data_IF_440939559741
#
_entry.id   IF_440939559741
#
_cell.length_a   1.000
_cell.length_b   1.000
_cell.length_c   1.000
_cell.angle_alpha   90.00
_cell.angle_beta   90.00
_cell.angle_gamma   90.00
#
_symmetry.space_group_name_H-M   'P 1'
#
loop_
_entity.id
_entity.type
_entity.pdbx_description
1 polymer ?
#
# COMPACT_ATOMS: atom_id res chain seq x y z
N UNK A 1 23.66 2.29 9.09
CA UNK A 1 22.75 1.40 9.69
C UNK A 1 21.16 1.87 9.44
N UNK A 2 20.73 2.68 10.61
CA UNK A 2 19.51 2.76 10.83
C UNK A 2 18.49 3.14 9.50
N UNK A 3 19.13 4.12 8.81
CA UNK A 3 18.85 4.95 7.19
C UNK A 3 18.57 3.12 6.72
N UNK A 4 19.68 2.15 6.36
CA UNK A 4 18.86 1.15 5.93
C UNK A 4 17.91 0.42 6.21
N UNK A 5 17.69 -0.09 7.39
CA UNK A 5 16.58 -0.09 7.90
C UNK A 5 15.09 0.62 7.78
N UNK A 6 15.32 1.83 8.08
CA UNK A 6 14.23 3.00 7.27
C UNK A 6 14.02 2.67 5.55
N UNK A 7 14.57 2.39 4.93
CA UNK A 7 14.78 2.46 3.41
C UNK A 7 14.24 1.15 3.24
N UNK A 8 14.43 -0.50 3.50
CA UNK A 8 13.92 -1.28 3.54
C UNK A 8 12.88 -1.55 3.91
N UNK A 9 12.03 -1.16 4.52
CA UNK A 9 10.56 -1.08 5.78
C UNK A 9 10.05 0.05 4.67
N UNK A 10 10.50 1.24 4.34
CA UNK A 10 9.55 2.82 3.64
C UNK A 10 9.37 2.32 2.28
N UNK A 11 10.11 1.16 1.60
CA UNK A 11 10.30 1.47 0.07
C UNK A 11 8.79 -0.15 -0.35
N UNK A 12 8.76 -1.45 0.42
CA UNK A 12 8.12 -2.14 -0.07
C UNK A 12 6.17 -1.44 0.75
N UNK A 13 6.49 -0.75 2.08
CA UNK A 13 5.15 -0.50 2.34
C UNK A 13 5.13 0.80 1.40
N UNK A 14 5.06 1.50 0.84
CA UNK A 14 4.75 2.68 -0.47
C UNK A 14 4.73 2.09 -1.63
N UNK A 15 5.26 0.89 -1.90
CA UNK A 15 4.72 0.22 -3.22
C UNK A 15 3.24 -0.14 -2.94
N UNK A 16 3.24 -1.21 -1.38
CA UNK A 16 1.91 -1.40 -0.96
C UNK A 16 0.69 -0.56 -0.60
N UNK A 17 1.03 0.64 -0.33
CA UNK A 17 0.01 1.80 0.06
C UNK A 17 -0.25 2.74 -1.68
N UNK A 18 0.43 2.60 -2.62
CA UNK A 18 -0.28 2.68 -3.72
C UNK A 18 -0.46 2.03 -4.46
N UNK A 19 -0.16 0.87 -4.30
CA UNK A 19 -1.39 -0.72 -4.79
C UNK A 19 -2.54 -0.56 -4.38
N UNK A 20 -2.71 -0.64 -3.65
CA UNK A 20 -4.13 -0.61 -1.96
C UNK A 20 -5.00 -0.08 -2.48
N UNK A 21 -3.98 1.92 -2.77
CA UNK A 21 -4.46 2.90 -2.55
C UNK A 21 -5.50 2.71 -3.85
N UNK A 22 -5.10 2.47 -5.32
CA UNK A 22 -5.17 2.18 -6.88
C UNK A 22 -6.00 1.16 -6.76
N UNK A 23 -6.21 -0.31 -6.17
CA UNK A 23 -7.23 -0.80 -6.59
C UNK A 23 -8.06 -1.01 -6.21
N UNK A 24 -8.58 -0.28 -4.64
CA UNK A 24 -9.67 0.29 -3.75
C UNK A 24 -10.52 1.39 -4.61
N UNK A 25 -9.42 2.43 -5.33
CA UNK A 25 -10.46 3.27 -6.17
C UNK A 25 -10.83 2.74 -7.78
N UNK A 26 -9.79 1.99 -8.59
CA UNK A 26 -10.30 1.23 -9.63
C UNK A 26 -11.77 0.62 -9.62
N UNK A 27 -11.49 -0.61 -8.66
CA UNK A 27 -12.53 -1.33 -8.04
C UNK A 27 -13.82 -0.88 -7.68
N UNK A 28 -13.43 -0.17 -6.37
CA UNK A 28 -14.90 0.75 -5.99
C UNK A 28 -15.79 1.78 -7.14
N UNK A 29 -14.74 2.35 -7.90
CA UNK A 29 -15.65 2.86 -9.43
C UNK A 29 -15.92 2.64 -10.03
N UNK A 30 -15.78 1.00 -10.57
CA UNK A 30 -16.43 -0.66 -11.33
C UNK A 30 -17.34 -0.52 -10.88
N UNK A 31 -17.55 -0.92 -8.79
CA UNK A 31 -18.41 -1.87 -8.66
C UNK A 31 -19.52 -0.05 -8.29
N UNK A 32 -19.52 0.88 -8.18
CA UNK A 32 -20.53 1.97 -7.98
C UNK A 32 -20.91 2.29 -9.11
N UNK A 33 -20.26 1.96 -10.09
CA UNK A 33 -20.95 1.96 -12.26
C UNK A 33 -21.92 0.95 -12.17
N UNK A 34 -21.58 -0.29 -11.34
CA UNK A 34 -22.25 -1.39 -12.04
C UNK A 34 -23.60 -2.01 -10.96
N UNK A 35 -22.97 -2.29 -9.67
CA UNK A 35 -24.21 -2.63 -8.60
C UNK A 35 -24.80 -1.07 -8.09
N UNK A 36 -24.18 0.31 -8.22
CA UNK A 36 -24.46 1.61 -7.32
C UNK A 36 -25.57 1.70 -8.20
N UNK A 37 -25.65 1.89 -9.65
CA UNK A 37 -26.46 1.48 -10.67
C UNK A 37 -27.73 0.89 -10.56
N UNK A 38 -27.53 -0.34 -10.66
CA UNK A 38 -28.11 -1.49 -10.40
C UNK A 38 -29.11 -1.83 -9.42
N UNK A 39 -28.67 -1.62 -8.09
CA UNK A 39 -28.92 -1.88 -7.18
C UNK A 39 -29.70 -0.82 -6.02
N UNK A 40 -29.32 0.85 -6.53
CA UNK A 40 -29.13 1.86 -5.87
C UNK A 40 -28.24 1.77 -4.66
N UNK A 41 -27.08 0.80 -4.52
CA UNK A 41 -26.31 1.13 -3.47
C UNK A 41 -25.72 2.28 -3.80
N UNK A 42 -25.46 3.43 -1.81
CA UNK A 42 -24.68 4.03 -1.58
C UNK A 42 -22.65 3.37 -2.51
N UNK A 43 -22.60 4.99 -2.81
CA UNK A 43 -21.00 4.80 -3.13
C UNK A 43 -19.95 4.48 -1.94
N UNK A 44 -20.25 4.70 -0.86
CA UNK A 44 -19.58 4.38 0.62
C UNK A 44 -19.39 2.52 0.34
N UNK A 45 -20.38 1.62 0.45
CA UNK A 45 -20.63 0.34 -0.38
C UNK A 45 -19.64 0.13 -1.22
N UNK A 46 -19.67 0.69 -2.44
CA UNK A 46 -18.84 0.43 -3.49
C UNK A 46 -17.33 0.75 -3.07
N UNK A 47 -17.31 2.27 -2.44
CA UNK A 47 -15.72 1.38 -1.82
C UNK A 47 -15.34 0.39 -0.99
N UNK A 48 -16.32 0.22 0.03
CA UNK A 48 -15.93 -0.66 0.76
C UNK A 48 -15.73 -1.96 0.37
N UNK A 49 -16.25 -2.73 -0.79
CA UNK A 49 -15.83 -3.60 -1.65
C UNK A 49 -14.57 -3.54 -1.89
N UNK A 50 -14.47 -2.04 -2.51
CA UNK A 50 -13.17 -1.55 -3.25
C UNK A 50 -12.29 -1.81 -2.63
N UNK A 51 -12.13 -1.95 -0.74
CA UNK A 51 -11.03 -2.02 -0.37
C UNK A 51 -10.61 -3.40 0.26
N UNK A 52 -11.76 -4.48 0.00
CA UNK A 52 -12.16 -5.76 0.41
C UNK A 52 -11.27 -6.17 -0.50
N UNK A 53 -11.18 -5.90 -2.42
CA UNK A 53 -10.42 -6.39 -3.65
C UNK A 53 -8.82 -5.83 -2.94
N UNK A 54 -8.78 -4.65 -2.45
CA UNK A 54 -7.72 -4.05 -2.35
C UNK A 54 -6.84 -5.24 -1.65
N UNK A 55 -7.42 -5.44 -0.36
CA UNK A 55 -6.61 -6.54 1.05
C UNK A 55 -6.32 -7.71 0.22
N UNK A 56 -7.42 -8.19 -0.35
CA UNK A 56 -7.36 -9.61 -1.26
C UNK A 56 -5.65 -9.09 -2.40
N UNK A 57 -6.14 -7.98 -3.01
CA UNK A 57 -4.86 -8.29 -4.23
C UNK A 57 -3.44 -7.55 -3.15
N UNK A 58 -3.33 -7.13 -2.41
CA UNK A 58 -2.30 -6.84 -1.43
C UNK A 58 -1.74 -8.46 -1.02
N UNK A 59 -2.17 -9.21 -0.20
CA UNK A 59 -2.53 -10.58 0.16
C UNK A 59 -1.22 -11.27 -0.77
N UNK A 60 -1.94 -11.01 -2.35
CA UNK A 60 -1.65 -11.92 -3.41
C UNK A 60 0.00 -11.28 -3.90
N UNK A 61 -0.08 -10.06 -3.68
CA UNK A 61 1.00 -9.27 -4.31
C UNK A 61 2.17 -9.27 -3.69
N UNK A 62 1.92 -9.63 -2.10
CA UNK A 62 3.11 -9.08 -0.74
C UNK A 62 4.59 -9.99 -1.74
N UNK A 63 4.22 -10.95 -2.24
CA UNK A 63 5.40 -11.53 -2.60
C UNK A 63 6.24 -10.90 -4.36
N UNK A 64 5.20 -10.26 -4.65
CA UNK A 64 6.00 -9.30 -5.91
C UNK A 64 6.36 -7.79 -5.03
N UNK A 65 5.55 -7.74 -3.99
CA UNK A 65 6.40 -6.02 -3.49
C UNK A 65 7.80 -6.61 -2.90
N UNK A 66 7.94 -7.64 -2.12
CA UNK A 66 8.68 -8.48 -1.71
C UNK A 66 10.25 -8.29 -2.81
N UNK A 67 10.06 -8.77 -4.01
CA UNK A 67 10.72 -8.64 -4.97
C UNK A 67 11.20 -7.54 -5.21
N UNK A 68 10.41 -6.64 -5.40
CA UNK A 68 10.11 -5.24 -5.80
C UNK A 68 11.86 -4.50 -5.07
N UNK A 69 11.09 -4.64 -3.81
CA UNK A 69 12.36 -4.07 -3.20
C UNK A 69 12.97 -4.85 -3.00
N UNK A 70 13.56 -6.16 -2.96
CA UNK A 70 14.51 -7.13 -3.50
C UNK A 70 15.93 -6.80 -4.83
N UNK A 71 14.75 -6.06 -6.08
CA UNK A 71 15.19 -5.73 -7.41
C UNK A 71 15.74 -4.33 -7.13
N UNK A 72 15.38 -3.66 -6.10
CA UNK A 72 15.73 -2.19 -5.70
C UNK A 72 17.09 -2.04 -5.28
N UNK A 73 17.64 -3.04 -5.33
CA UNK A 73 19.13 -3.29 -4.51
C UNK A 73 19.03 -2.80 -3.20
N UNK A 74 18.20 -3.03 -2.47
CA UNK A 74 17.95 -2.26 -0.75
C UNK A 74 19.17 -3.29 -0.09
N UNK A 75 20.38 -2.79 0.42
CA UNK A 75 20.99 -3.26 0.63
C UNK A 75 20.33 -3.51 2.43
N UNK A 76 20.19 -4.47 2.73
CA UNK A 76 19.67 -5.28 4.13
C UNK A 76 20.76 -4.47 5.07
N UNK A 77 20.42 -4.04 6.22
CA UNK A 77 21.10 -3.53 7.01
C UNK A 77 21.59 -4.52 7.71
N UNK A 78 23.13 -5.19 7.69
CA UNK A 78 24.39 -5.79 8.24
C UNK A 78 23.80 -5.70 10.18
N UNK A 79 22.78 -6.29 10.59
CA UNK A 79 22.19 -6.17 11.85
C UNK A 79 22.60 -7.40 12.58
N UNK A 80 23.29 -7.93 14.00
CA UNK A 80 23.27 -9.00 14.33
C UNK A 80 21.36 -9.15 15.29
N UNK A 81 21.56 -10.51 15.38
CA UNK A 81 19.50 -11.21 16.22
C UNK A 81 19.28 -9.84 17.09
N UNK A 82 20.34 -10.09 18.33
CA UNK A 82 20.16 -9.05 19.08
C UNK A 82 19.51 -7.40 19.08
N UNK A 83 20.85 -6.95 18.18
CA UNK A 83 20.41 -5.16 17.27
C UNK A 83 19.33 -5.39 17.07
N UNK A 84 18.63 -6.32 16.05
CA UNK A 84 17.11 -5.86 15.60
C UNK A 84 15.92 -6.13 16.58
N UNK A 85 16.54 -6.57 18.10
CA UNK A 85 15.68 -6.41 18.73
C UNK A 85 15.64 -5.30 19.66
N UNK A 86 16.70 -4.14 19.44
CA UNK A 86 16.85 -3.24 19.77
C UNK A 86 15.86 -2.23 19.89
N UNK A 87 14.99 -1.07 20.59
CA UNK A 87 13.60 -0.31 20.71
C UNK A 87 14.08 0.33 19.70
N UNK A 88 15.05 1.13 19.36
CA UNK A 88 15.92 1.83 18.04
C UNK A 88 15.31 1.11 17.14
N UNK A 89 15.92 0.54 16.50
CA UNK A 89 15.68 -0.02 15.26
C UNK A 89 14.14 -0.89 15.41
N UNK A 90 13.65 -1.12 16.24
CA UNK A 90 12.24 -1.31 16.20
C UNK A 90 11.66 -0.03 15.75
N UNK A 91 11.46 0.96 16.12
CA UNK A 91 10.74 2.39 15.97
C UNK A 91 11.23 2.71 14.78
N UNK A 92 12.74 2.72 14.16
CA UNK A 92 12.98 2.88 12.94
C UNK A 92 12.11 2.32 11.42
N UNK A 93 11.94 0.86 12.38
CA UNK A 93 11.66 0.41 10.99
C UNK A 93 9.85 0.57 11.08
N UNK A 94 9.25 0.80 11.90
CA UNK A 94 7.81 1.06 12.05
C UNK A 94 7.66 2.82 11.61
N UNK A 95 8.78 3.66 11.42
CA UNK A 95 8.51 5.09 11.28
C UNK A 95 8.59 4.75 9.32
N UNK A 96 9.85 4.34 9.09
CA UNK A 96 9.80 3.47 7.53
C UNK A 96 8.52 3.13 6.99
N UNK A 97 8.27 1.85 7.80
CA UNK A 97 6.78 1.16 7.28
C UNK A 97 5.59 2.24 7.01
N UNK A 98 5.68 3.21 8.46
CA UNK A 98 4.38 4.28 8.18
C UNK A 98 4.42 4.94 7.60
N UNK A 99 5.65 5.91 7.30
CA UNK A 99 6.00 6.70 6.38
C UNK A 99 5.88 6.41 4.82
N UNK A 100 6.21 4.87 4.91
CA UNK A 100 6.11 4.28 3.65
C UNK A 100 4.68 4.12 3.43
N UNK A 101 3.86 3.62 3.85
CA UNK A 101 2.78 3.51 3.38
C UNK A 101 2.12 4.85 3.13
N UNK A 102 1.75 5.71 4.13
CA UNK A 102 1.33 7.08 3.75
C UNK A 102 1.43 7.60 2.89
N UNK A 103 3.34 7.68 2.08
CA UNK A 103 3.68 8.09 0.62
C UNK A 103 2.96 7.18 -0.03
N UNK A 104 3.12 6.42 -0.27
CA UNK A 104 2.17 5.00 -1.30
C UNK A 104 0.93 5.37 -1.34
N UNK A 105 -0.18 5.72 -0.17
CA UNK A 105 -1.09 5.91 -0.75
C UNK A 105 -1.28 7.22 -1.26
N UNK A 106 -0.87 8.19 -0.46
CA UNK A 106 -0.71 9.83 -1.29
C UNK A 106 -0.37 9.34 -2.94
N UNK A 107 0.31 8.65 -2.90
CA UNK A 107 0.88 8.83 -4.64
C UNK A 107 -0.75 8.01 -5.29
N UNK A 108 -1.04 6.96 -4.91
CA UNK A 108 -2.28 6.34 -5.51
C UNK A 108 -3.55 7.51 -4.96
N UNK A 109 -3.62 7.99 -4.46
CA UNK A 109 -4.97 9.79 -4.22
C UNK A 109 -4.47 9.94 -5.60
N UNK A 110 -3.18 10.20 -6.25
CA UNK A 110 -3.21 10.42 -7.29
C UNK A 110 -3.90 9.66 -8.80
N UNK A 111 -4.25 8.75 -8.44
CA UNK A 111 -5.16 7.84 -9.45
C UNK A 111 -6.13 8.83 -9.54
N UNK A 112 -7.32 9.56 -8.58
CA UNK A 112 -8.25 10.18 -8.33
C UNK A 112 -8.64 11.05 -10.24
N UNK A 113 -7.09 12.08 -10.24
CA UNK A 113 -6.79 12.60 -11.31
C UNK A 113 -7.07 12.28 -12.38
N UNK A 114 -7.18 10.82 -12.82
CA UNK A 114 -7.54 10.10 -13.85
C UNK A 114 -8.57 9.37 -13.82
N UNK A 115 -9.57 9.28 -12.85
CA UNK A 115 -10.74 8.54 -12.99
C UNK A 115 -12.01 9.82 -13.29
N UNK A 116 -12.41 9.68 -14.35
CA UNK A 116 -13.45 10.62 -14.48
C UNK A 116 -14.97 9.80 -13.87
N UNK A 117 -15.02 10.77 -12.83
CA UNK A 117 -16.16 10.90 -11.64
C UNK A 117 -17.46 11.29 -12.51
N UNK A 118 -17.73 11.81 -13.72
CA UNK A 118 -19.01 11.98 -13.75
C UNK A 118 -19.74 10.83 -14.18
N UNK A 119 -20.90 10.94 -13.08
CA UNK A 119 -22.06 9.49 -13.23
C UNK A 119 -23.17 10.45 -14.03
#
# INVERSE_FOLDING_TARGET
ELWKVFMTAAVPMAGFGFMDQTVMLQAGHVIDCTLGVAFGLSTLTAAAFGQVCSDASGVLFGGTLERLASNMGLRKANLTTAQRLLPVVQRTKLLGALGGVIFGCCLGLANLLFIDTKR
#
